data_IF_980137174756
#
_entry.id   IF_980137174756
#
_cell.length_a   1.000
_cell.length_b   1.000
_cell.length_c   1.000
_cell.angle_alpha   90.00
_cell.angle_beta   90.00
_cell.angle_gamma   90.00
#
_symmetry.space_group_name_H-M   'P 1'
#
loop_
_entity.id
_entity.type
_entity.pdbx_description
1 polymer ?
#
# COMPACT_ATOMS: atom_id res chain seq x y z
N UNK A 1 17.06 -18.47 -20.89
CA UNK A 1 15.92 -18.64 -20.16
C UNK A 1 15.83 -16.88 -19.83
N UNK A 2 14.32 -16.25 -20.08
CA UNK A 2 13.91 -15.44 -19.52
C UNK A 2 14.65 -15.06 -18.10
N UNK A 3 14.92 -13.70 -17.36
CA UNK A 3 15.94 -13.25 -16.32
C UNK A 3 14.78 -13.68 -15.17
N UNK A 4 14.74 -14.52 -14.31
CA UNK A 4 13.57 -14.64 -12.73
C UNK A 4 13.40 -12.92 -12.76
N UNK A 5 12.02 -12.69 -12.18
CA UNK A 5 11.70 -11.47 -12.29
C UNK A 5 11.68 -11.35 -10.80
N UNK A 6 12.74 -10.05 -10.50
CA UNK A 6 13.57 -9.27 -9.48
C UNK A 6 12.40 -9.84 -8.22
N UNK A 7 12.96 -9.73 -6.96
CA UNK A 7 11.97 -9.56 -5.53
C UNK A 7 11.38 -8.33 -5.68
N UNK A 8 10.63 -8.19 -5.15
CA UNK A 8 9.94 -7.47 -4.07
C UNK A 8 9.77 -6.98 -2.79
N UNK A 9 10.61 -6.39 -2.13
CA UNK A 9 10.82 -5.76 -0.48
C UNK A 9 9.97 -4.78 -0.49
N UNK A 10 9.09 -5.28 0.59
CA UNK A 10 7.96 -4.62 1.07
C UNK A 10 8.73 -4.38 2.61
N UNK A 11 9.02 -2.88 2.63
CA UNK A 11 9.30 -2.49 4.37
C UNK A 11 8.52 -1.69 4.90
N UNK A 12 7.31 -1.69 5.51
CA UNK A 12 6.19 -1.31 6.27
C UNK A 12 5.87 -1.87 7.57
N UNK A 13 4.49 -1.45 7.80
CA UNK A 13 3.90 -1.85 9.31
C UNK A 13 3.07 -2.91 8.94
N UNK A 14 2.53 -3.57 10.07
CA UNK A 14 1.66 -4.66 10.15
C UNK A 14 0.95 -4.27 11.47
N UNK A 15 -0.31 -4.66 11.51
CA UNK A 15 -0.94 -4.66 12.68
C UNK A 15 -2.52 -5.60 12.28
N UNK A 16 -2.88 -5.82 13.44
CA UNK A 16 -3.95 -6.83 13.52
C UNK A 16 -5.59 -5.26 13.74
N UNK A 17 -6.16 -5.68 12.62
CA UNK A 17 -7.28 -4.20 12.60
C UNK A 17 -8.40 -5.31 13.56
N UNK A 18 -9.29 -4.67 14.15
CA UNK A 18 -10.00 -5.05 15.30
C UNK A 18 -11.23 -4.33 15.22
N UNK A 19 -12.05 -4.71 14.47
CA UNK A 19 -13.40 -4.07 14.09
C UNK A 19 -14.72 -4.59 14.63
N UNK A 20 -15.22 -3.49 15.19
CA UNK A 20 -16.35 -3.60 16.07
C UNK A 20 -17.66 -3.16 14.93
N UNK A 21 -18.66 -3.45 15.06
CA UNK A 21 -19.59 -3.23 14.22
C UNK A 21 -20.86 -2.74 15.26
N UNK A 22 -21.69 -2.08 14.16
CA UNK A 22 -23.22 -0.96 15.51
C UNK A 22 -23.58 -0.27 14.94
N UNK A 23 -25.29 -0.04 14.58
CA UNK A 23 -26.28 0.54 14.21
C UNK A 23 -25.84 1.94 13.93
N UNK A 24 -25.04 2.51 14.91
CA UNK A 24 -24.21 3.83 15.04
C UNK A 24 -22.96 3.77 15.85
N UNK A 25 -22.31 4.84 15.68
CA UNK A 25 -20.87 5.28 16.91
C UNK A 25 -21.57 5.80 17.84
N UNK A 26 -20.60 5.37 19.23
CA UNK A 26 -21.04 5.61 20.41
C UNK A 26 -20.84 7.01 20.61
N UNK A 27 -21.45 7.91 21.11
CA UNK A 27 -21.29 9.16 21.99
C UNK A 27 -19.79 8.86 22.91
N UNK A 28 -19.01 10.24 22.97
CA UNK A 28 -18.39 10.22 24.52
C UNK A 28 -19.05 10.19 26.00
N UNK A 29 -18.42 9.19 26.23
CA UNK A 29 -19.38 8.50 27.54
C UNK A 29 -20.48 7.37 27.78
N UNK A 30 -20.66 6.56 26.74
CA UNK A 30 -21.76 5.93 26.02
C UNK A 30 -21.03 4.67 25.89
N UNK A 31 -21.71 3.95 26.51
CA UNK A 31 -21.75 2.23 25.80
C UNK A 31 -22.53 1.73 25.02
N UNK A 32 -22.20 1.70 23.70
CA UNK A 32 -23.06 0.57 22.83
C UNK A 32 -22.90 -0.92 23.10
N UNK A 33 -23.93 -1.49 22.76
CA UNK A 33 -23.75 -3.05 22.34
C UNK A 33 -23.81 -3.01 20.48
N UNK A 34 -22.27 -3.22 20.36
CA UNK A 34 -22.17 -3.80 19.15
C UNK A 34 -23.21 -5.01 18.60
N UNK A 35 -23.20 -5.46 16.91
CA UNK A 35 -23.45 -6.46 16.55
C UNK A 35 -22.94 -7.37 15.94
N UNK A 36 -21.50 -6.99 15.86
CA UNK A 36 -20.65 -7.98 15.56
C UNK A 36 -19.19 -7.79 15.40
N UNK A 37 -18.27 -8.53 15.50
CA UNK A 37 -16.78 -8.27 15.58
C UNK A 37 -16.43 -8.89 14.88
N UNK A 38 -15.05 -8.48 13.82
CA UNK A 38 -13.81 -9.19 12.95
C UNK A 38 -12.30 -8.94 13.46
N UNK A 39 -11.51 -9.85 13.12
CA UNK A 39 -9.95 -9.41 13.92
C UNK A 39 -9.49 -10.19 12.09
N UNK A 40 -8.47 -9.43 11.63
CA UNK A 40 -8.01 -9.32 10.30
C UNK A 40 -6.05 -9.02 10.48
N UNK A 41 -5.92 -9.48 9.29
CA UNK A 41 -4.35 -8.89 9.14
C UNK A 41 -4.79 -7.65 8.63
N UNK A 42 -4.08 -6.23 9.25
CA UNK A 42 -3.66 -5.16 8.57
C UNK A 42 -2.68 -4.56 8.50
N UNK A 43 -2.63 -3.36 8.49
CA UNK A 43 -1.12 -2.60 8.27
C UNK A 43 -1.04 -1.91 6.62
N UNK A 44 -0.61 -1.34 6.34
CA UNK A 44 -0.09 -0.71 4.80
C UNK A 44 0.59 -2.09 4.15
N UNK A 45 1.67 -1.77 4.82
CA UNK A 45 2.97 -3.00 4.43
C UNK A 45 2.84 -3.89 4.27
N UNK A 46 1.74 -4.82 4.80
CA UNK A 46 1.17 -5.89 5.42
C UNK A 46 0.29 -6.56 3.91
N UNK A 47 -0.40 -5.35 3.77
CA UNK A 47 -1.72 -5.55 2.79
C UNK A 47 -0.86 -5.23 1.55
N UNK A 48 0.63 -4.25 1.37
CA UNK A 48 1.32 -4.88 -0.02
C UNK A 48 1.79 -5.19 0.11
N UNK A 49 2.74 -6.22 0.75
CA UNK A 49 3.60 -7.86 0.64
C UNK A 49 2.47 -8.78 0.01
N UNK A 50 1.08 -8.73 0.65
CA UNK A 50 0.04 -9.76 0.57
C UNK A 50 -0.29 -9.29 -1.38
N UNK A 51 -0.60 -8.20 -1.71
CA UNK A 51 -0.73 -7.68 -2.91
C UNK A 51 0.19 -8.11 -3.56
N UNK A 52 1.65 -7.83 -3.53
CA UNK A 52 2.52 -8.02 -4.63
C UNK A 52 2.61 -9.97 -4.71
N UNK A 53 2.57 -10.59 -3.22
CA UNK A 53 2.21 -11.62 -3.78
C UNK A 53 1.78 -12.47 -4.59
N UNK A 54 -0.12 -12.16 -4.55
CA UNK A 54 -1.13 -12.58 -4.70
C UNK A 54 -1.00 -11.67 -6.78
N UNK A 55 -0.38 -11.02 -6.71
CA UNK A 55 -0.25 -10.28 -8.42
C UNK A 55 1.00 -11.09 -9.12
N UNK A 56 1.54 -12.48 -8.35
CA UNK A 56 2.55 -13.46 -8.88
C UNK A 56 4.47 -12.71 -8.41
N UNK A 57 4.47 -11.94 -7.92
CA UNK A 57 5.83 -11.37 -7.37
C UNK A 57 6.45 -12.10 -6.12
N UNK A 58 7.73 -12.69 -6.28
CA UNK A 58 8.50 -12.96 -4.95
C UNK A 58 8.24 -11.57 -3.88
N UNK A 59 7.37 -12.04 -2.92
CA UNK A 59 7.07 -10.37 -1.95
C UNK A 59 7.83 -11.29 -1.09
N UNK A 60 9.27 -10.42 -0.33
CA UNK A 60 9.58 -10.18 0.96
C UNK A 60 9.03 -9.26 2.09
N UNK A 61 8.86 -9.56 3.13
CA UNK A 61 8.21 -8.14 4.40
C UNK A 61 9.10 -8.27 5.18
N UNK A 62 8.99 -6.74 5.56
CA UNK A 62 10.63 -6.38 6.51
C UNK A 62 9.29 -5.55 7.46
N UNK A 63 9.45 -6.19 8.67
CA UNK A 63 8.80 -5.36 9.74
C UNK A 63 8.41 -6.22 11.03
N UNK A 64 8.06 -6.09 11.96
CA UNK A 64 7.95 -6.13 13.12
C UNK A 64 6.41 -6.62 13.69
N UNK A 65 6.33 -7.64 14.71
CA UNK A 65 5.62 -8.02 15.21
C UNK A 65 5.84 -8.23 16.97
N UNK A 66 4.42 -7.65 17.73
CA UNK A 66 4.85 -7.97 19.04
C UNK A 66 4.92 -9.86 19.58
N UNK A 67 5.29 -9.97 20.72
CA UNK A 67 5.38 -11.52 21.61
C UNK A 67 3.91 -11.53 21.92
N UNK A 68 2.87 -11.28 21.46
CA UNK A 68 1.37 -11.56 21.82
C UNK A 68 0.72 -12.35 21.09
N UNK A 69 -0.54 -12.23 21.45
CA UNK A 69 -1.50 -13.71 21.03
C UNK A 69 -1.95 -12.96 18.98
N UNK A 70 -1.78 -12.07 19.02
CA UNK A 70 -1.93 -10.87 17.43
C UNK A 70 -0.61 -11.24 16.54
N UNK A 71 0.10 -11.99 16.92
CA UNK A 71 1.20 -11.76 16.46
C UNK A 71 1.04 -13.21 15.00
N UNK A 72 0.51 -14.16 15.72
CA UNK A 72 0.05 -15.32 14.73
C UNK A 72 -0.54 -14.75 13.39
N UNK A 73 -1.95 -14.30 13.86
CA UNK A 73 -2.69 -13.27 13.06
C UNK A 73 -1.95 -12.81 11.25
N UNK A 74 -1.15 -11.39 11.60
CA UNK A 74 0.06 -11.08 10.69
C UNK A 74 0.73 -12.65 10.28
N UNK A 75 1.50 -13.41 10.94
CA UNK A 75 2.18 -14.13 10.51
C UNK A 75 1.25 -15.21 9.80
N UNK A 76 0.37 -15.48 9.72
CA UNK A 76 -0.77 -16.33 9.32
C UNK A 76 -1.33 -15.59 7.95
N UNK A 77 -1.78 -14.76 8.04
CA UNK A 77 -2.18 -13.88 6.67
C UNK A 77 -0.68 -13.74 5.88
N UNK A 78 0.13 -13.26 6.49
CA UNK A 78 1.17 -13.35 5.61
C UNK A 78 1.81 -14.75 4.74
N UNK A 79 1.81 -15.00 5.59
CA UNK A 79 2.56 -16.84 5.09
C UNK A 79 1.73 -17.36 3.96
N UNK A 80 -0.21 -17.21 4.21
CA UNK A 80 -1.03 -17.86 3.38
C UNK A 80 -1.06 -17.53 2.00
N UNK A 81 -0.35 -15.80 2.06
CA UNK A 81 -0.47 -15.34 0.74
C UNK A 81 1.04 -15.92 -0.02
N UNK A 82 1.73 -16.18 0.63
CA UNK A 82 2.98 -16.92 -0.03
C UNK A 82 4.26 -15.96 0.28
N UNK A 83 3.99 -15.04 1.21
CA UNK A 83 5.21 -13.62 1.37
C UNK A 83 6.49 -13.89 2.28
N UNK A 84 7.68 -14.24 1.83
CA UNK A 84 8.64 -14.46 2.45
C UNK A 84 8.81 -13.13 3.74
N UNK A 85 8.96 -14.10 5.24
CA UNK A 85 8.55 -13.66 6.65
C UNK A 85 10.14 -13.67 7.24
N UNK A 86 11.20 -14.01 6.38
CA UNK A 86 12.50 -14.12 6.73
C UNK A 86 13.21 -12.76 7.67
N UNK A 87 12.81 -11.98 6.92
CA UNK A 87 12.75 -10.17 7.85
C UNK A 87 11.99 -9.76 8.80
N UNK A 88 10.59 -10.62 9.21
CA UNK A 88 9.48 -10.43 9.87
C UNK A 88 10.21 -10.85 11.41
N UNK A 89 10.42 -9.86 12.24
CA UNK A 89 11.15 -9.99 13.54
C UNK A 89 9.82 -9.74 14.40
N UNK A 90 9.90 -10.73 15.52
CA UNK A 90 9.75 -11.08 17.02
C UNK A 90 10.23 -9.65 17.69
N UNK A 91 9.69 -9.23 18.12
CA UNK A 91 10.17 -7.50 19.35
C UNK A 91 9.44 -8.05 20.72
N UNK A 92 9.58 -7.42 21.60
CA UNK A 92 9.13 -6.99 23.06
C UNK A 92 8.05 -6.57 22.70
N UNK A 93 6.58 -6.81 23.73
CA UNK A 93 5.34 -6.00 23.41
C UNK A 93 4.93 -6.47 22.57
N UNK A 94 3.19 -5.16 22.17
CA UNK A 94 2.42 -6.00 21.73
C UNK A 94 2.54 -5.67 19.68
N UNK A 95 1.96 -6.68 19.20
CA UNK A 95 1.52 -5.54 17.49
C UNK A 95 0.90 -4.76 17.71
N UNK A 96 0.83 -4.22 16.41
CA UNK A 96 0.52 -3.21 16.19
C UNK A 96 -1.25 -3.62 16.15
N UNK A 97 -1.93 -2.54 16.02
CA UNK A 97 -3.38 -2.42 16.32
C UNK A 97 -3.89 -1.59 15.79
N UNK A 98 -4.79 -1.73 14.89
CA UNK A 98 -6.16 -0.51 14.24
C UNK A 98 -6.94 -0.91 15.35
N UNK A 99 -7.50 -0.59 15.84
CA UNK A 99 -9.05 -0.16 16.11
C UNK A 99 -10.15 0.47 15.38
N UNK A 100 -10.81 -0.54 15.15
CA UNK A 100 -11.52 0.32 13.85
C UNK A 100 -13.60 0.02 14.06
N UNK A 101 -14.24 1.37 14.04
CA UNK A 101 -15.87 1.31 14.89
C UNK A 101 -16.37 1.43 13.36
N UNK A 102 -17.29 0.87 13.20
CA UNK A 102 -18.27 0.82 11.78
C UNK A 102 -19.78 0.65 12.16
N UNK A 103 -20.91 1.90 11.30
CA UNK A 103 -21.62 1.89 11.71
C UNK A 103 -22.76 1.27 10.70
N UNK A 104 -24.08 1.69 10.48
CA UNK A 104 -24.81 1.11 9.79
C UNK A 104 -24.76 1.81 8.40
N UNK A 105 -24.61 2.49 8.68
CA UNK A 105 -24.35 3.16 7.18
C UNK A 105 -23.38 3.35 6.30
N UNK A 106 -22.16 2.42 6.98
CA UNK A 106 -20.27 2.18 6.21
C UNK A 106 -19.75 3.21 6.93
N UNK A 107 -19.92 4.38 7.88
CA UNK A 107 -19.13 5.44 8.01
C UNK A 107 -18.55 4.36 9.14
N UNK A 108 -17.19 5.04 9.32
CA UNK A 108 -15.91 4.25 10.31
C UNK A 108 -15.36 5.37 10.98
N UNK A 109 -14.78 4.78 12.39
CA UNK A 109 -13.22 5.89 12.64
C UNK A 109 -12.35 4.94 13.07
N UNK A 110 -11.15 5.20 13.14
CA UNK A 110 -9.73 4.62 13.16
C UNK A 110 -9.13 4.96 14.19
N UNK A 111 -8.98 3.98 15.56
CA UNK A 111 -7.39 4.61 15.96
C UNK A 111 -6.72 3.40 15.83
N UNK A 112 -5.11 3.97 15.26
CA UNK A 112 -4.03 3.03 14.86
C UNK A 112 -2.92 3.34 15.88
N UNK A 113 -2.38 2.31 16.81
CA UNK A 113 -1.64 2.15 17.42
C UNK A 113 -0.05 1.34 17.16
N UNK A 114 0.84 1.82 16.64
CA UNK A 114 2.05 1.39 15.92
C UNK A 114 2.57 0.17 17.10
N UNK A 115 2.90 0.56 18.17
CA UNK A 115 3.38 -0.53 18.98
C UNK A 115 4.72 -1.03 18.48
N UNK A 116 4.57 -2.51 18.08
CA UNK A 116 5.69 -3.43 17.70
C UNK A 116 6.30 -2.17 16.43
N UNK A 117 5.41 -2.07 15.86
CA UNK A 117 6.20 -1.45 14.40
C UNK A 117 7.24 -0.01 14.41
N UNK A 118 7.17 0.31 15.59
CA UNK A 118 8.12 1.14 15.93
C UNK A 118 9.58 0.75 16.64
N UNK A 119 9.43 -1.20 16.34
CA UNK A 119 10.90 -1.22 16.76
C UNK A 119 11.66 -2.13 15.10
N UNK A 120 11.07 -1.30 14.03
CA UNK A 120 11.63 -1.24 12.73
C UNK A 120 12.84 -0.28 13.07
N UNK A 121 14.02 -1.14 12.45
CA UNK A 121 15.40 -0.58 12.85
C UNK A 121 16.38 -0.70 11.37
N UNK A 122 17.17 0.24 11.23
CA UNK A 122 17.75 0.35 9.70
C UNK A 122 18.75 -1.00 9.64
N UNK A 123 19.04 -1.54 10.81
CA UNK A 123 19.61 -2.65 10.65
C UNK A 123 19.15 -4.00 10.19
N UNK A 124 17.74 -3.85 10.29
CA UNK A 124 17.07 -4.95 9.52
C UNK A 124 17.18 -5.11 8.04
N UNK A 125 16.77 -3.64 8.14
CA UNK A 125 16.57 -2.81 6.70
C UNK A 125 17.72 -3.22 6.05
N UNK A 126 18.82 -3.17 5.99
CA UNK A 126 20.20 -3.65 5.19
C UNK A 126 20.67 -4.85 5.51
N UNK A 127 20.36 -5.39 6.24
CA UNK A 127 19.91 -7.38 6.06
C UNK A 127 18.94 -7.91 5.15
N UNK A 128 18.10 -6.87 4.89
CA UNK A 128 16.93 -7.56 3.55
C UNK A 128 17.29 -6.68 2.31
N UNK A 129 18.20 -6.05 2.62
CA UNK A 129 18.63 -5.24 1.16
C UNK A 129 19.79 -5.84 0.72
N UNK A 130 20.41 -6.43 1.49
CA UNK A 130 21.71 -7.17 0.82
C UNK A 130 20.62 -8.96 0.21
N UNK A 131 19.87 -8.84 0.07
CA UNK A 131 19.41 -9.81 -0.77
C UNK A 131 18.99 -9.43 -2.21
N UNK A 132 18.55 -10.12 -2.89
CA UNK A 132 18.85 -9.72 -4.72
C UNK A 132 17.78 -9.18 -5.11
N UNK A 133 16.65 -8.31 -4.04
CA UNK A 133 15.94 -7.77 -4.49
C UNK A 133 15.85 -6.43 -6.09
N UNK A 134 14.82 -6.23 -6.38
CA UNK A 134 14.63 -5.28 -7.87
C UNK A 134 13.61 -4.19 -7.33
N UNK A 135 12.80 -4.30 -6.75
CA UNK A 135 11.55 -2.91 -6.65
C UNK A 135 11.81 -2.94 -4.63
N UNK A 136 12.20 -1.71 -4.19
CA UNK A 136 11.43 -1.00 -2.80
C UNK A 136 10.11 -0.70 -2.66
N UNK A 137 9.09 -1.43 -2.10
CA UNK A 137 7.62 -0.69 -1.64
C UNK A 137 7.56 -0.33 -0.23
N UNK A 138 7.30 1.21 -0.11
CA UNK A 138 7.03 1.86 1.46
C UNK A 138 6.67 2.50 1.32
N UNK A 139 5.56 3.04 2.81
CA UNK A 139 4.75 3.99 2.87
C UNK A 139 5.56 4.35 4.70
N UNK A 140 4.25 5.18 5.13
CA UNK A 140 4.51 5.40 6.32
C UNK A 140 3.89 5.54 7.45
N UNK A 141 3.93 4.57 7.64
CA UNK A 141 3.10 3.82 9.22
C UNK A 141 4.07 3.11 9.78
N UNK A 142 5.28 3.74 9.45
CA UNK A 142 6.56 2.31 10.27
C UNK A 142 7.23 3.79 10.85
N UNK A 143 8.38 3.95 11.76
CA UNK A 143 8.91 5.74 12.04
C UNK A 143 10.04 6.09 10.54
N UNK A 144 9.84 7.44 10.62
CA UNK A 144 9.90 8.14 9.25
C UNK A 144 11.60 7.83 8.95
N UNK A 145 12.01 7.99 10.25
CA UNK A 145 13.67 7.86 10.13
C UNK A 145 14.35 6.45 9.21
N UNK A 146 13.73 5.68 9.70
CA UNK A 146 14.00 3.86 9.08
C UNK A 146 13.61 3.78 7.85
N UNK A 147 11.93 4.42 7.94
CA UNK A 147 11.45 4.67 5.70
C UNK A 147 12.72 5.55 4.89
N UNK A 148 12.76 6.37 5.71
CA UNK A 148 13.60 7.20 4.90
C UNK A 148 15.52 6.96 4.47
N UNK A 149 15.65 6.07 5.39
CA UNK A 149 16.59 5.28 5.27
C UNK A 149 16.43 3.84 4.12
N UNK A 150 15.32 3.23 4.36
CA UNK A 150 15.05 2.41 3.49
C UNK A 150 14.67 2.61 2.01
N UNK A 151 14.53 4.24 1.55
CA UNK A 151 14.54 4.61 0.17
C UNK A 151 15.90 5.10 0.13
N UNK A 152 16.60 5.47 0.87
CA UNK A 152 18.19 5.82 0.37
C UNK A 152 19.37 4.79 0.07
N UNK A 153 19.06 4.13 0.62
CA UNK A 153 19.34 2.45 0.94
C UNK A 153 18.93 1.54 -0.54
N UNK A 154 17.87 1.64 -0.68
CA UNK A 154 17.65 0.90 -1.66
C UNK A 154 17.67 1.67 -3.12
N UNK A 155 17.62 3.05 -3.24
CA UNK A 155 18.38 3.95 -4.25
C UNK A 155 19.78 3.76 -4.49
N UNK A 156 20.36 3.59 -3.77
CA UNK A 156 21.68 3.90 -3.66
C UNK A 156 22.38 2.01 -4.23
N UNK A 157 21.75 1.22 -4.06
CA UNK A 157 21.79 0.17 -4.30
C UNK A 157 21.22 -0.19 -5.84
N UNK A 158 20.15 0.65 -6.26
CA UNK A 158 19.99 0.66 -7.84
C UNK A 158 18.60 -0.20 -7.69
N UNK A 159 17.76 -0.13 -6.69
CA UNK A 159 16.39 -0.78 -6.65
C UNK A 159 15.45 0.37 -7.51
N UNK A 160 14.33 0.19 -8.03
CA UNK A 160 13.34 0.74 -7.91
C UNK A 160 12.61 0.73 -6.65
N UNK A 161 12.57 2.44 -6.32
CA UNK A 161 11.97 3.09 -5.34
C UNK A 161 10.00 3.32 -5.40
N UNK A 162 9.41 2.32 -5.34
CA UNK A 162 7.96 2.61 -4.99
C UNK A 162 7.50 3.45 -3.41
N UNK A 163 7.09 4.65 -3.40
CA UNK A 163 6.72 5.28 -2.17
C UNK A 163 4.82 5.39 -2.43
N UNK A 164 4.50 4.52 -1.46
CA UNK A 164 2.96 5.17 -0.93
C UNK A 164 3.21 5.93 0.07
N UNK A 165 2.39 7.59 0.31
CA UNK A 165 2.98 8.44 1.06
C UNK A 165 1.77 8.18 2.26
N UNK A 166 1.29 7.50 2.71
CA UNK A 166 0.07 6.99 3.31
C UNK A 166 0.64 6.65 4.64
N UNK A 167 -0.11 7.13 5.97
CA UNK A 167 -0.80 8.57 5.92
C UNK A 167 0.34 9.30 5.42
N UNK A 168 -0.50 10.31 4.51
CA UNK A 168 0.20 11.84 4.20
C UNK A 168 1.23 12.28 5.28
N UNK A 169 2.30 12.51 5.22
CA UNK A 169 3.45 13.48 6.73
C UNK A 169 4.63 14.05 6.30
N UNK A 170 4.55 15.08 6.54
CA UNK A 170 5.71 16.10 6.01
C UNK A 170 7.11 15.16 6.05
N UNK A 171 7.51 15.59 4.57
CA UNK A 171 8.99 14.62 4.16
C UNK A 171 10.00 15.76 4.17
N UNK A 172 11.29 15.11 4.41
CA UNK A 172 12.41 16.35 3.46
C UNK A 172 12.13 16.18 1.74
N UNK A 173 12.39 17.40 1.80
CA UNK A 173 12.85 17.40 0.29
C UNK A 173 13.53 16.69 -0.31
N UNK A 174 14.87 15.93 0.12
CA UNK A 174 15.93 15.36 -0.26
C UNK A 174 15.21 13.99 -0.49
N UNK A 175 14.49 13.46 -0.50
CA UNK A 175 14.21 12.44 -0.62
C UNK A 175 12.84 12.06 -2.08
N UNK A 176 12.91 13.02 -2.84
CA UNK A 176 11.81 13.35 -3.68
C UNK A 176 13.04 12.77 -5.03
N UNK A 177 13.89 13.46 -5.20
CA UNK A 177 15.06 12.67 -6.68
C UNK A 177 15.26 11.08 -6.01
N UNK A 178 15.12 10.41 -5.20
CA UNK A 178 15.00 9.16 -5.31
C UNK A 178 14.41 7.80 -5.44
N UNK A 179 13.12 8.81 -5.28
CA UNK A 179 11.88 7.67 -5.67
C UNK A 179 11.70 7.71 -7.05
N UNK A 180 11.49 6.01 -7.55
CA UNK A 180 10.78 6.01 -9.03
C UNK A 180 9.55 6.53 -9.14
N UNK A 181 8.83 6.43 -7.97
CA UNK A 181 7.23 6.17 -8.11
C UNK A 181 6.67 6.64 -7.07
N UNK A 182 6.25 7.57 -7.15
CA UNK A 182 5.27 7.88 -5.78
C UNK A 182 3.48 7.57 -6.47
N UNK A 183 2.84 7.37 -5.27
CA UNK A 183 1.25 7.10 -5.40
C UNK A 183 0.28 7.82 -4.61
N UNK A 184 0.34 8.77 -4.24
CA UNK A 184 -0.73 9.38 -3.68
C UNK A 184 -2.07 9.58 -3.75
N UNK A 185 -3.27 9.44 -3.10
CA UNK A 185 -4.55 9.40 -3.61
C UNK A 185 -5.01 10.84 -3.49
N UNK A 186 -5.91 11.29 -3.59
CA UNK A 186 -6.16 13.24 -3.93
C UNK A 186 -6.02 13.68 -2.37
N UNK A 187 -6.70 13.29 -1.35
CA UNK A 187 -5.97 13.98 -0.18
C UNK A 187 -4.60 13.91 0.18
N UNK A 188 -4.07 12.76 -0.04
CA UNK A 188 -2.52 13.01 -0.20
C UNK A 188 -2.09 13.88 -0.68
N UNK A 189 -2.11 13.84 -2.21
CA UNK A 189 -1.23 14.62 -2.96
C UNK A 189 -1.33 16.01 -2.56
N UNK A 190 -2.85 16.25 -2.07
CA UNK A 190 -3.39 17.61 -1.76
C UNK A 190 -2.16 18.16 -0.38
N UNK A 191 -2.58 17.34 0.79
CA UNK A 191 -1.03 17.68 1.95
C UNK A 191 -0.34 17.91 1.77
N UNK A 192 0.48 16.80 0.41
CA UNK A 192 1.84 16.86 0.46
C UNK A 192 2.53 17.86 -0.79
N UNK A 193 1.23 18.91 -1.24
CA UNK A 193 2.17 19.81 -2.54
C UNK A 193 1.22 21.35 -2.14
N UNK A 194 0.16 20.93 -0.78
CA UNK A 194 -0.32 22.14 -0.60
C UNK A 194 -1.49 22.79 -1.75
N UNK A 195 -1.86 22.05 -2.55
CA UNK A 195 -2.64 22.25 -3.75
C UNK A 195 -3.74 21.72 -3.87
N UNK A 196 -4.90 21.97 -3.55
CA UNK A 196 -6.13 21.06 -4.34
C UNK A 196 -6.11 20.38 -5.43
N UNK A 197 -6.45 18.99 -4.97
CA UNK A 197 -6.54 17.98 -6.06
C UNK A 197 -8.41 17.56 -5.78
N UNK A 198 -8.91 17.75 -7.12
CA UNK A 198 -10.00 17.86 -6.91
C UNK A 198 -10.71 17.20 -8.11
N UNK A 199 -10.18 16.73 -9.26
CA UNK A 199 -9.68 16.84 -10.82
C UNK A 199 -8.80 16.32 -11.64
N UNK A 200 -9.01 15.90 -12.44
CA UNK A 200 -7.69 15.24 -13.51
C UNK A 200 -6.40 16.67 -14.01
N UNK A 201 -6.85 17.74 -13.67
CA UNK A 201 -6.18 18.88 -14.18
C UNK A 201 -5.12 19.15 -12.48
N UNK A 202 -6.10 19.30 -11.23
CA UNK A 202 -5.90 19.19 -9.81
C UNK A 202 -4.64 17.99 -10.09
N UNK A 203 -4.70 16.59 -10.42
CA UNK A 203 -3.76 15.55 -10.22
C UNK A 203 -2.58 15.52 -10.98
N UNK A 204 -2.66 16.39 -11.82
CA UNK A 204 -1.92 16.72 -13.26
C UNK A 204 -0.51 17.82 -13.03
N UNK A 205 -1.46 18.67 -11.94
CA UNK A 205 -0.48 19.76 -11.36
C UNK A 205 0.14 19.11 -9.92
N UNK A 206 -0.72 18.58 -8.94
CA UNK A 206 0.20 17.19 -8.59
C UNK A 206 1.26 16.52 -8.60
N UNK A 207 1.39 15.84 -9.70
CA UNK A 207 1.96 15.52 -10.12
C UNK A 207 3.54 15.97 -10.96
N UNK A 208 3.20 17.24 -11.66
CA UNK A 208 4.24 17.69 -12.06
C UNK A 208 5.31 18.54 -11.00
N UNK A 209 4.33 18.81 -9.54
CA UNK A 209 5.09 19.53 -8.57
C UNK A 209 5.96 17.91 -7.98
N UNK A 210 5.44 16.60 -7.78
CA UNK A 210 6.84 15.84 -7.76
C UNK A 210 8.05 15.83 -8.78
N UNK A 211 7.77 16.05 -9.67
CA UNK A 211 8.49 15.87 -11.30
C UNK A 211 9.27 17.32 -10.79
N UNK A 212 8.71 18.39 -10.30
CA UNK A 212 9.94 18.69 -10.41
C UNK A 212 10.56 19.00 -9.29
N UNK A 213 10.46 18.24 -8.39
CA UNK A 213 11.32 17.72 -6.98
C UNK A 213 12.48 16.77 -7.54
N UNK A 214 11.99 16.15 -8.84
CA UNK A 214 13.35 15.09 -8.56
C UNK A 214 12.80 13.42 -8.86
N UNK A 215 11.48 13.76 -8.49
CA UNK A 215 10.63 11.99 -8.30
C UNK A 215 10.21 11.79 -9.89
N UNK A 216 10.83 10.45 -10.44
CA UNK A 216 10.64 10.28 -12.08
C UNK A 216 9.15 9.63 -12.62
N UNK A 217 7.96 9.71 -11.90
CA UNK A 217 6.95 9.21 -12.21
C UNK A 217 6.33 9.71 -10.79
N UNK A 218 5.35 10.31 -10.78
CA UNK A 218 3.93 10.55 -10.20
C UNK A 218 2.70 10.06 -10.77
N UNK A 219 1.83 8.99 -9.54
CA UNK A 219 0.87 8.58 -10.07
C UNK A 219 -0.30 8.86 -9.08
N UNK A 220 -1.20 9.93 -9.12
CA UNK A 220 -2.13 10.27 -8.64
C UNK A 220 -3.74 9.03 -8.74
N UNK A 221 -4.12 8.72 -7.42
CA UNK A 221 -5.14 8.00 -7.66
C UNK A 221 -6.32 9.01 -7.62
N UNK A 222 -7.82 8.59 -8.48
CA UNK A 222 -8.37 9.66 -8.20
C UNK A 222 -9.95 8.64 -7.69
N UNK A 223 -9.99 8.00 -7.29
CA UNK A 223 -11.40 6.48 -6.66
C UNK A 223 -11.67 6.08 -8.05
N UNK A 224 -13.15 6.51 -8.02
CA UNK A 224 -13.98 6.49 -8.36
C UNK A 224 -13.36 7.51 -10.29
N UNK A 225 -12.82 7.84 -10.38
CA UNK A 225 -12.42 8.82 -11.45
C UNK A 225 -10.97 7.93 -12.22
N UNK A 226 -10.36 7.09 -11.98
CA UNK A 226 -9.48 6.18 -12.50
C UNK A 226 -7.77 6.71 -11.77
N UNK A 227 -7.10 6.79 -12.55
CA UNK A 227 -5.87 7.85 -12.08
C UNK A 227 -4.97 8.71 -13.22
N UNK A 228 -4.37 8.77 -12.80
CA UNK A 228 -3.14 10.07 -13.84
C UNK A 228 -1.79 9.63 -13.19
N UNK A 229 -0.70 9.19 -14.39
CA UNK A 229 -0.04 9.03 -14.60
C UNK A 229 0.92 9.88 -14.82
N UNK A 230 2.07 11.21 -14.16
CA UNK A 230 2.80 12.15 -14.30
C UNK A 230 4.21 11.62 -14.97
N UNK A 231 4.94 11.70 -16.08
CA UNK A 231 6.31 11.30 -16.30
C UNK A 231 7.00 12.84 -16.46
N UNK A 232 8.29 13.30 -16.77
CA UNK A 232 8.81 14.04 -17.41
C UNK A 232 8.21 14.06 -18.69
N UNK A 233 8.35 12.94 -20.05
CA UNK A 233 7.91 13.11 -21.09
C UNK A 233 6.52 12.82 -21.39
N UNK A 234 5.45 12.61 -21.05
CA UNK A 234 3.82 12.32 -21.00
C UNK A 234 2.91 12.04 -19.97
N UNK A 235 1.90 13.15 -20.15
CA UNK A 235 0.69 12.29 -19.31
C UNK A 235 -0.47 11.25 -19.25
N UNK A 236 -0.67 10.42 -18.98
CA UNK A 236 -1.55 9.44 -18.74
C UNK A 236 -2.67 9.37 -18.27
N UNK A 237 -3.71 9.30 -18.78
CA UNK A 237 -4.95 9.22 -17.84
C UNK A 237 -5.66 8.19 -17.79
N UNK A 238 -5.62 7.03 -16.85
CA UNK A 238 -5.76 5.82 -17.09
C UNK A 238 -7.41 5.83 -16.53
N UNK A 239 -8.73 5.35 -17.39
CA UNK A 239 -9.49 5.17 -17.22
C UNK A 239 -10.13 5.01 -15.74
N UNK A 240 -11.58 4.65 -14.97
CA UNK A 240 -11.49 3.80 -13.87
C UNK A 240 -12.00 2.15 -14.52
N UNK A 241 -11.81 1.02 -13.86
CA UNK A 241 -13.04 0.37 -13.60
C UNK A 241 -14.28 0.01 -13.18
N UNK A 242 -15.30 0.07 -13.87
CA UNK A 242 -16.70 0.21 -13.73
C UNK A 242 -16.80 -1.28 -13.04
N UNK A 243 -17.12 -0.55 -11.41
CA UNK A 243 -17.26 -1.48 -10.45
C UNK A 243 -18.30 -1.16 -9.28
N UNK A 244 -19.08 -2.11 -8.73
CA UNK A 244 -20.28 -2.24 -7.30
C UNK A 244 -19.32 -1.49 -5.86
N UNK A 245 -18.93 -0.46 -5.68
CA UNK A 245 -18.10 -0.34 -4.54
C UNK A 245 -18.73 -1.10 -2.93
N UNK A 246 -18.55 -2.20 -2.09
CA UNK A 246 -18.87 -3.05 -1.23
C UNK A 246 -17.96 -2.11 0.19
N UNK A 247 -16.60 -2.16 0.01
CA UNK A 247 -15.76 -1.38 1.05
C UNK A 247 -14.25 -1.02 0.46
N UNK A 248 -14.05 0.33 0.64
CA UNK A 248 -12.64 0.70 0.21
C UNK A 248 -11.67 0.79 0.70
N UNK A 249 -11.51 -0.25 2.08
CA UNK A 249 -10.15 -0.60 2.43
C UNK A 249 -9.40 -1.80 1.57
N UNK A 250 -8.38 -1.43 2.13
CA UNK A 250 -6.77 -1.90 0.81
C UNK A 250 -7.05 -1.82 -0.43
N UNK A 251 -8.22 -0.98 -1.08
CA UNK A 251 -7.68 -0.33 -2.80
C UNK A 251 -6.60 0.23 -2.74
N UNK A 252 -6.17 1.30 -1.91
CA UNK A 252 -4.74 1.71 -2.49
C UNK A 252 -3.31 0.55 -2.36
N UNK A 253 -3.82 -0.34 -1.29
CA UNK A 253 -2.87 -1.40 -0.77
C UNK A 253 -2.52 -2.28 -1.88
N UNK A 254 -3.46 -2.48 -2.51
CA UNK A 254 -3.81 -3.69 -3.90
C UNK A 254 -2.93 -3.52 -4.62
N UNK A 255 -3.52 -1.66 -5.15
CA UNK A 255 -2.85 -1.32 -6.57
C UNK A 255 -1.62 -0.92 -6.16
N UNK A 256 -0.53 -0.53 -5.21
CA UNK A 256 0.35 -0.39 -5.02
C UNK A 256 1.15 -1.59 -5.15
N UNK A 257 0.91 -2.51 -4.01
CA UNK A 257 1.43 -4.16 -4.41
C UNK A 257 1.46 -4.30 -5.47
N UNK A 258 0.45 -4.59 -6.69
CA UNK A 258 0.36 -4.99 -7.93
C UNK A 258 1.11 -3.87 -8.91
N UNK A 259 1.15 -2.81 -9.10
CA UNK A 259 2.17 -1.92 -9.44
C UNK A 259 3.97 -1.85 -9.09
N UNK A 260 4.22 -2.53 -8.07
CA UNK A 260 5.33 -3.03 -7.80
C UNK A 260 5.57 -4.11 -7.89
N UNK A 261 5.19 -5.30 -8.21
CA UNK A 261 5.05 -6.64 -8.91
C UNK A 261 5.37 -6.60 -10.32
N UNK A 262 4.19 -5.69 -11.15
CA UNK A 262 4.32 -5.15 -12.39
C UNK A 262 5.85 -4.89 -12.53
N UNK A 263 6.01 -3.81 -12.27
CA UNK A 263 7.51 -3.03 -12.20
C UNK A 263 8.49 -4.17 -11.84
N UNK A 264 8.79 -5.19 -11.21
CA UNK A 264 9.62 -6.29 -10.74
C UNK A 264 9.19 -7.34 -12.12
N UNK A 265 8.38 -7.58 -12.24
CA UNK A 265 8.39 -7.92 -13.97
C UNK A 265 9.18 -7.51 -14.85
N UNK A 266 9.42 -6.11 -14.73
CA UNK A 266 9.94 -5.38 -16.25
C UNK A 266 8.76 -4.60 -17.07
N UNK A 267 7.33 -4.28 -16.70
CA UNK A 267 6.67 -4.38 -17.53
C UNK A 267 6.77 -2.66 -17.34
N UNK A 268 6.25 -1.94 -18.89
CA UNK A 268 6.20 -0.70 -18.82
C UNK A 268 5.44 0.24 -17.91
N UNK A 269 5.45 1.49 -17.11
CA UNK A 269 4.41 1.86 -16.53
C UNK A 269 2.92 2.32 -16.70
N UNK A 270 2.49 2.67 -17.67
CA UNK A 270 1.15 2.57 -18.28
C UNK A 270 0.48 1.03 -17.72
N UNK A 271 1.22 0.34 -18.70
CA UNK A 271 0.73 -1.48 -18.57
C UNK A 271 0.41 -1.41 -16.81
N UNK A 272 1.74 -1.51 -16.17
CA UNK A 272 1.79 -1.71 -14.44
C UNK A 272 0.71 -0.86 -13.83
N UNK A 273 -0.06 0.40 -14.55
CA UNK A 273 -0.42 1.08 -13.74
C UNK A 273 -2.29 0.37 -14.28
N UNK A 274 -2.25 0.02 -15.68
CA UNK A 274 -3.33 -0.47 -15.59
C UNK A 274 -3.65 -1.70 -14.94
N UNK A 275 -2.21 -3.08 -14.50
CA UNK A 275 -2.77 -3.64 -13.99
C UNK A 275 -3.15 -3.60 -12.09
N UNK A 276 -2.56 -2.51 -12.14
CA UNK A 276 -2.49 -1.63 -10.53
C UNK A 276 -3.87 -1.37 -10.30
N UNK A 277 -4.53 -0.65 -11.42
CA UNK A 277 -6.09 -0.29 -11.25
C UNK A 277 -7.28 -1.22 -11.58
N UNK A 278 -6.64 -2.34 -11.97
CA UNK A 278 -7.89 -3.69 -11.82
C UNK A 278 -7.65 -4.69 -10.34
N UNK A 279 -6.50 -3.98 -10.02
CA UNK A 279 -6.65 -4.85 -8.37
C UNK A 279 -7.14 -4.16 -7.70
N UNK A 280 -7.08 -2.84 -7.08
CA UNK A 280 -7.83 -1.75 -6.99
C UNK A 280 -9.40 -1.41 -6.91
N UNK A 281 -9.60 -1.64 -8.01
CA UNK A 281 -11.43 -1.79 -8.58
C UNK A 281 -11.95 -3.07 -7.88
N UNK A 282 -11.32 -4.36 -8.16
CA UNK A 282 -11.71 -5.86 -7.33
C UNK A 282 -11.69 -5.72 -6.09
N UNK A 283 -10.78 -5.14 -5.27
CA UNK A 283 -10.31 -4.91 -4.38
C UNK A 283 -11.85 -4.07 -3.57
N UNK A 284 -12.42 -2.90 -3.96
CA UNK A 284 -13.04 -2.24 -3.54
C UNK A 284 -14.62 -3.47 -3.98
N UNK A 285 -14.84 -4.33 -4.49
CA UNK A 285 -15.93 -5.30 -4.19
C UNK A 285 -15.73 -6.21 -3.75
N UNK A 286 -15.66 -6.04 -2.16
CA UNK A 286 -15.09 -6.81 -1.27
C UNK A 286 -14.89 -6.44 0.12
N UNK A 287 -15.69 -6.85 1.16
CA UNK A 287 -15.03 -6.71 2.42
C UNK A 287 -14.00 -7.04 3.16
N UNK A 288 -13.44 -6.26 3.85
CA UNK A 288 -11.59 -6.53 4.36
C UNK A 288 -10.84 -5.91 3.91
N UNK A 289 -9.86 -5.82 4.65
CA UNK A 289 -8.30 -5.10 4.06
C UNK A 289 -7.69 -6.49 3.31
N UNK A 290 -6.52 -7.44 3.77
CA UNK A 290 -5.99 -8.11 3.00
C UNK A 290 -6.67 -9.37 2.33
N UNK A 291 -8.25 -9.50 2.89
CA UNK A 291 -9.02 -10.72 2.20
C UNK A 291 -9.52 -10.11 0.98
N UNK A 292 -9.71 -8.92 0.78
CA UNK A 292 -10.10 -8.03 -0.39
C UNK A 292 -9.67 -8.26 -1.58
N UNK A 293 -8.20 -8.36 -1.26
CA UNK A 293 -7.20 -7.97 -2.13
C UNK A 293 -7.63 -9.34 -3.28
N UNK A 294 -7.33 -9.13 -4.73
CA UNK A 294 -7.35 -9.95 -5.61
C UNK A 294 -6.11 -10.86 -6.14
N UNK A 295 -6.45 -12.12 -6.75
CA UNK A 295 -5.21 -12.55 -7.21
C UNK A 295 -4.61 -12.11 -8.91
N UNK A 296 -3.43 -12.61 -9.21
CA UNK A 296 -3.54 -11.99 -10.33
C UNK A 296 -4.01 -12.55 -11.81
N UNK A 297 -4.79 -13.57 -11.64
CA UNK A 297 -5.42 -14.23 -12.69
C UNK A 297 -6.97 -13.20 -12.70
N UNK A 298 -7.38 -13.12 -11.45
CA UNK A 298 -8.61 -12.00 -11.58
C UNK A 298 -8.36 -10.83 -12.11
N UNK A 299 -7.37 -10.29 -11.66
CA UNK A 299 -7.11 -8.93 -12.38
C UNK A 299 -6.73 -8.67 -13.67
N UNK A 300 -6.11 -9.91 -14.17
CA UNK A 300 -5.93 -10.27 -15.69
C UNK A 300 -7.55 -10.37 -16.60
N UNK A 301 -8.48 -11.19 -15.91
CA UNK A 301 -9.46 -11.23 -16.21
C UNK A 301 -10.77 -9.96 -16.48
N UNK A 302 -10.37 -9.54 -15.36
CA UNK A 302 -10.84 -7.72 -16.06
C UNK A 302 -10.57 -7.26 -16.56
N UNK A 303 -8.98 -7.08 -17.43
CA UNK A 303 -8.32 -6.38 -18.24
C UNK A 303 -8.87 -6.91 -19.47
N UNK A 304 -9.20 -8.65 -19.88
CA UNK A 304 -9.57 -8.94 -20.91
C UNK A 304 -10.64 -8.55 -21.07
N UNK A 305 -11.27 -8.57 -20.04
CA UNK A 305 -12.88 -8.27 -20.52
C UNK A 305 -13.13 -6.50 -21.13
N UNK A 306 -12.30 -5.78 -21.28
CA UNK A 306 -12.06 -4.55 -21.69
C UNK A 306 -11.73 -4.26 -23.07
N UNK A 307 -11.12 -4.96 -23.72
CA UNK A 307 -10.62 -5.14 -24.65
C UNK A 307 -11.81 -5.83 -25.49
N UNK A 308 -12.49 -4.82 -26.69
CA UNK A 308 -13.31 -5.08 -27.33
C UNK A 308 -13.03 -6.20 -28.87
N UNK A 309 -13.42 -7.07 -28.85
CA UNK A 309 -12.90 -8.07 -29.66
C UNK A 309 -13.29 -7.62 -31.24
#
# INVERSE_FOLDING_TARGET
MPARPAPVLVVGSATVDVTSFSQRLPQPGETLLGDSFSLVMGGKGANQAVAAARAGAQARFVGCVGEDMFAPVVRDGLGEAGVDLTHLRTVPGQTGVAHIRVDGAGENDIVMVPLANSALSTAQIDEALDDDAGVLLTQLETPLPETLHAIRAAHEQGLTVVLDPAPAAELDPSIWPLLDVVTPNETEAALLTGMPVRDREGAVRAGQWFLARGTRAALITLAGAGSVLVTAQEVHEIPPHPVTVVDSTAAGDAFAGFLAAALADGEDLPSAVRRAGAAGALAVTRRGASPSIPSADEAQRMLDEEVPA
#
